data_IF_792271088329
#
_entry.id   IF_792271088329
#
_cell.length_a   1.000
_cell.length_b   1.000
_cell.length_c   1.000
_cell.angle_alpha   90.00
_cell.angle_beta   90.00
_cell.angle_gamma   90.00
#
_symmetry.space_group_name_H-M   'P 1'
#
loop_
_entity.id
_entity.type
_entity.pdbx_description
1 polymer ?
#
# COMPACT_ATOMS: atom_id res chain seq x y z
N UNK A 1 -9.73 3.69 -17.71
CA UNK A 1 -9.53 4.00 -16.47
C UNK A 1 -9.49 3.57 -15.01
N UNK A 2 -8.25 3.89 -13.79
CA UNK A 2 -8.55 3.19 -13.14
C UNK A 2 -7.29 3.27 -11.93
N UNK A 3 -7.20 2.90 -10.67
CA UNK A 3 -6.64 3.31 -9.59
C UNK A 3 -5.11 2.74 -10.09
N UNK A 4 -4.67 1.79 -10.81
CA UNK A 4 -3.68 1.13 -11.27
C UNK A 4 -3.12 2.21 -13.08
N UNK A 5 -4.18 2.66 -13.52
CA UNK A 5 -3.67 3.24 -14.55
C UNK A 5 -3.21 4.70 -13.75
N UNK A 6 -3.83 4.96 -13.12
CA UNK A 6 -3.65 6.34 -12.87
C UNK A 6 -1.81 6.36 -11.88
N UNK A 7 -1.50 5.04 -11.00
CA UNK A 7 -0.74 4.65 -10.61
C UNK A 7 0.63 4.75 -11.59
N UNK A 8 0.52 3.78 -12.60
CA UNK A 8 1.85 3.61 -13.29
C UNK A 8 1.50 4.64 -14.40
N UNK A 9 0.87 5.63 -14.71
CA UNK A 9 0.98 6.81 -15.76
C UNK A 9 1.90 7.85 -14.82
N UNK A 10 1.50 8.16 -13.34
CA UNK A 10 2.47 8.86 -12.14
C UNK A 10 4.04 7.98 -12.16
N UNK A 11 4.35 6.72 -12.17
CA UNK A 11 5.55 6.20 -12.47
C UNK A 11 5.80 6.20 -13.41
N UNK A 12 5.52 6.31 -14.65
CA UNK A 12 6.60 5.86 -15.73
C UNK A 12 6.60 7.66 -16.39
N UNK A 13 5.65 8.80 -15.60
CA UNK A 13 5.86 10.34 -15.89
C UNK A 13 6.78 11.10 -14.49
N UNK A 14 7.37 9.94 -13.68
CA UNK A 14 8.11 10.66 -12.64
C UNK A 14 9.67 10.19 -12.76
N UNK A 15 10.35 11.13 -12.41
CA UNK A 15 12.14 11.26 -12.89
C UNK A 15 12.78 11.32 -11.54
N UNK A 16 12.31 10.66 -10.78
CA UNK A 16 13.01 10.71 -9.35
C UNK A 16 13.44 9.32 -9.12
N UNK A 17 14.75 9.04 -8.59
CA UNK A 17 14.83 7.73 -8.17
C UNK A 17 13.62 7.01 -7.20
N UNK A 18 13.52 7.75 -6.31
CA UNK A 18 12.18 7.04 -5.65
C UNK A 18 10.71 7.87 -5.92
N UNK A 19 9.78 7.02 -6.06
CA UNK A 19 8.32 7.11 -5.88
C UNK A 19 7.74 7.36 -4.76
N UNK A 20 6.95 8.07 -4.41
CA UNK A 20 5.79 8.15 -3.52
C UNK A 20 4.73 8.21 -4.27
N UNK A 21 3.52 7.01 -3.48
CA UNK A 21 1.83 7.18 -4.62
C UNK A 21 1.09 7.20 -2.92
N UNK A 22 0.19 7.89 -2.97
CA UNK A 22 -0.79 7.96 -1.82
C UNK A 22 -2.08 8.18 -2.53
N UNK A 23 -3.00 8.56 -1.95
CA UNK A 23 -4.44 9.04 -2.31
C UNK A 23 -4.31 10.44 -2.00
N UNK A 24 -4.64 11.20 -3.18
CA UNK A 24 -5.11 12.66 -2.84
C UNK A 24 -6.21 13.05 -2.66
N UNK A 25 -7.13 12.25 -1.34
CA UNK A 25 -8.26 12.98 -0.77
C UNK A 25 -8.20 13.22 1.02
N UNK A 26 -6.85 13.27 0.80
CA UNK A 26 -6.31 14.32 2.38
C UNK A 26 -6.66 13.35 3.61
N UNK A 27 -6.57 12.27 3.31
CA UNK A 27 -6.67 11.18 4.32
C UNK A 27 -5.32 10.80 5.14
N UNK A 28 -4.13 11.18 4.01
CA UNK A 28 -2.77 11.14 4.73
C UNK A 28 -2.30 12.70 4.61
N UNK A 29 -1.43 12.69 5.42
CA UNK A 29 -0.57 13.90 5.51
C UNK A 29 0.66 13.65 4.58
N UNK A 30 1.16 14.36 3.49
CA UNK A 30 2.27 14.14 3.04
C UNK A 30 3.45 14.78 3.71
N UNK A 31 3.49 14.91 4.79
CA UNK A 31 4.44 15.51 5.72
C UNK A 31 5.12 13.88 6.33
N UNK A 32 4.31 12.90 6.32
CA UNK A 32 4.71 11.07 6.70
C UNK A 32 5.71 10.72 5.77
N UNK A 33 5.72 11.30 4.69
CA UNK A 33 6.60 10.84 3.51
C UNK A 33 8.00 10.92 3.74
N UNK A 34 8.40 11.86 4.26
CA UNK A 34 10.14 12.01 4.28
C UNK A 34 10.19 11.40 5.80
N UNK A 35 9.60 10.64 6.70
CA UNK A 35 10.21 9.40 7.09
C UNK A 35 10.16 8.07 6.61
N UNK A 36 9.23 7.70 5.74
CA UNK A 36 8.97 6.84 4.92
C UNK A 36 9.90 6.37 3.73
N UNK A 37 10.68 7.66 2.86
CA UNK A 37 11.63 8.03 2.69
C UNK A 37 12.94 7.76 3.07
N UNK A 38 13.31 8.17 4.15
CA UNK A 38 14.80 7.51 5.09
C UNK A 38 14.73 6.36 5.50
N UNK A 39 13.41 5.53 5.83
CA UNK A 39 13.71 4.38 6.21
C UNK A 39 13.98 3.29 4.99
N UNK A 40 13.73 4.06 3.43
CA UNK A 40 13.93 2.99 2.07
C UNK A 40 15.45 3.63 1.88
N UNK A 41 16.04 4.74 2.49
CA UNK A 41 17.50 4.73 2.12
C UNK A 41 17.93 3.93 3.14
N UNK A 42 17.62 4.17 4.56
CA UNK A 42 18.32 3.62 5.40
C UNK A 42 17.85 2.55 6.16
N UNK A 43 18.44 0.87 6.52
CA UNK A 43 17.94 0.47 6.93
C UNK A 43 18.08 0.66 8.60
N UNK A 44 19.11 1.30 9.50
CA UNK A 44 19.03 1.47 11.22
C UNK A 44 18.00 3.06 11.47
N UNK A 45 17.52 3.52 10.15
CA UNK A 45 16.32 4.76 10.40
C UNK A 45 15.48 4.05 11.19
N UNK A 46 14.69 3.16 12.09
CA UNK A 46 13.32 3.23 12.98
C UNK A 46 13.57 3.71 14.17
N UNK A 47 14.16 4.90 14.75
CA UNK A 47 13.43 5.73 15.93
C UNK A 47 11.80 6.24 15.62
N UNK A 48 10.78 5.26 16.13
CA UNK A 48 9.98 6.11 16.48
C UNK A 48 8.40 5.17 15.53
N UNK A 49 8.48 4.64 14.68
CA UNK A 49 7.36 3.52 13.97
C UNK A 49 7.54 2.44 14.48
N UNK A 50 6.86 1.62 14.89
CA UNK A 50 6.72 0.32 15.39
C UNK A 50 7.43 -0.84 14.43
N UNK A 51 8.73 -0.66 14.19
CA UNK A 51 9.11 -1.50 12.56
C UNK A 51 9.23 -2.98 12.86
N UNK A 52 8.61 -3.56 12.52
CA UNK A 52 8.18 -5.16 12.81
C UNK A 52 9.80 -5.81 11.78
N UNK A 53 10.51 -5.97 12.22
CA UNK A 53 12.00 -6.82 11.83
C UNK A 53 12.28 -6.45 10.46
N UNK A 54 13.90 -6.23 10.57
CA UNK A 54 14.90 -6.69 9.39
C UNK A 54 15.58 -5.83 9.34
N UNK A 55 17.09 -5.76 9.49
CA UNK A 55 18.66 -5.30 9.67
C UNK A 55 18.93 -4.39 8.14
N UNK A 56 18.36 -5.31 7.32
CA UNK A 56 18.22 -5.10 5.31
C UNK A 56 17.57 -3.85 5.16
N UNK A 57 18.02 -3.09 4.06
CA UNK A 57 17.21 -2.16 3.61
C UNK A 57 16.16 -2.45 2.71
N UNK A 58 15.09 -1.70 3.09
CA UNK A 58 13.80 -2.20 2.31
C UNK A 58 13.60 -1.84 1.02
N UNK A 59 13.18 -2.85 0.13
CA UNK A 59 13.62 -2.64 -1.07
C UNK A 59 11.38 -1.62 -1.63
N UNK A 60 10.77 -1.69 -0.38
CA UNK A 60 9.34 -1.06 -0.73
C UNK A 60 8.72 -0.60 0.67
N UNK A 61 8.49 0.56 1.09
CA UNK A 61 7.98 0.64 2.55
C UNK A 61 6.55 1.04 1.99
N UNK A 62 5.28 0.62 3.07
CA UNK A 62 4.16 0.34 3.03
C UNK A 62 3.76 1.21 4.07
N UNK A 63 2.67 2.53 4.15
CA UNK A 63 1.77 2.90 5.27
C UNK A 63 0.56 2.08 5.74
N UNK A 64 0.53 1.43 6.60
CA UNK A 64 -0.65 0.89 7.07
C UNK A 64 -1.62 2.15 7.80
N UNK A 65 -2.75 2.36 7.72
CA UNK A 65 -3.39 3.19 8.22
C UNK A 65 -4.05 3.20 9.36
N UNK A 66 -3.52 4.16 9.99
CA UNK A 66 -4.29 4.13 11.81
C UNK A 66 -5.03 5.39 11.64
N UNK A 67 -6.47 4.92 11.69
CA UNK A 67 -7.48 5.94 12.02
C UNK A 67 -7.31 7.29 13.02
N UNK A 68 -7.61 8.13 13.20
CA UNK A 68 -6.97 9.51 14.02
C UNK A 68 -8.19 9.68 14.01
N UNK A 69 -9.75 9.22 13.68
CA UNK A 69 -10.54 10.13 13.77
C UNK A 69 -12.16 9.33 13.64
N UNK A 70 -13.25 9.34 14.26
CA UNK A 70 -14.43 8.66 13.73
C UNK A 70 -14.99 8.65 12.19
N UNK A 71 -15.26 7.82 11.70
CA UNK A 71 -15.61 7.57 10.35
C UNK A 71 -14.43 7.85 9.00
N UNK A 72 -13.31 8.15 9.58
CA UNK A 72 -11.80 7.82 8.51
C UNK A 72 -12.00 6.64 7.77
N UNK A 73 -12.48 5.57 8.48
CA UNK A 73 -12.14 4.59 7.85
C UNK A 73 -13.48 3.64 8.58
N UNK A 74 -14.12 3.01 7.49
CA UNK A 74 -14.83 1.82 7.39
C UNK A 74 -14.91 0.85 7.78
N UNK A 75 -15.47 0.30 9.23
CA UNK A 75 -14.88 -1.50 9.93
C UNK A 75 -15.17 -2.41 8.68
N UNK A 76 -16.11 -2.24 7.94
CA UNK A 76 -16.18 -3.50 7.20
C UNK A 76 -15.33 -2.95 5.97
N UNK A 77 -14.64 -2.06 5.91
CA UNK A 77 -13.68 -2.16 4.84
C UNK A 77 -12.01 -2.42 5.56
N UNK A 78 -12.05 -2.19 6.76
CA UNK A 78 -11.05 -2.83 7.69
C UNK A 78 -11.34 -3.88 7.89
N UNK A 79 -12.19 -5.08 8.24
CA UNK A 79 -12.41 -5.95 8.13
C UNK A 79 -11.67 -6.36 6.58
N UNK A 80 -12.46 -5.93 5.74
CA UNK A 80 -11.61 -6.89 4.44
C UNK A 80 -10.66 -6.65 4.19
N UNK A 81 -10.09 -5.37 4.30
CA UNK A 81 -8.43 -5.62 4.32
C UNK A 81 -7.55 -6.22 5.28
N UNK A 82 -7.88 -6.25 5.98
CA UNK A 82 -7.29 -7.46 7.55
C UNK A 82 -7.42 -9.16 7.31
N UNK A 83 -8.29 -8.97 5.95
CA UNK A 83 -8.71 -10.77 5.66
C UNK A 83 -8.05 -10.39 4.28
N UNK A 84 -7.67 -9.85 3.23
CA UNK A 84 -6.79 -9.94 2.48
C UNK A 84 -5.49 -9.92 2.94
N UNK A 85 -4.93 -9.09 3.78
CA UNK A 85 -3.40 -9.23 4.50
C UNK A 85 -3.09 -10.24 4.94
N UNK A 86 -3.87 -11.08 5.38
CA UNK A 86 -3.98 -12.30 6.30
C UNK A 86 -3.82 -13.12 5.36
N UNK A 87 -4.54 -13.65 4.24
CA UNK A 87 -4.59 -14.18 3.56
C UNK A 87 -2.90 -13.89 2.37
N UNK A 88 -2.62 -12.67 1.87
CA UNK A 88 -1.04 -12.41 1.21
C UNK A 88 -0.26 -12.89 2.24
N UNK A 89 -0.27 -12.22 3.72
CA UNK A 89 1.14 -12.52 4.56
C UNK A 89 1.32 -14.39 4.49
N UNK A 90 0.02 -14.90 4.79
CA UNK A 90 -0.03 -16.90 4.52
C UNK A 90 0.58 -17.34 2.82
N UNK A 91 0.20 -16.58 2.01
CA UNK A 91 0.76 -17.00 0.63
C UNK A 91 2.17 -17.04 0.38
N UNK A 92 2.60 -15.27 0.18
CA UNK A 92 3.91 -14.84 0.09
C UNK A 92 4.74 -14.72 1.38
N UNK A 93 4.48 -14.62 2.70
CA UNK A 93 5.00 -14.62 3.67
C UNK A 93 5.64 -13.37 4.06
N UNK A 94 5.46 -12.38 2.98
CA UNK A 94 5.78 -10.61 3.74
C UNK A 94 4.48 -10.66 4.24
N UNK A 95 5.03 -9.91 5.52
CA UNK A 95 4.22 -9.43 6.61
C UNK A 95 3.49 -7.57 6.64
N UNK A 96 2.82 -7.91 5.97
CA UNK A 96 1.70 -6.72 6.18
C UNK A 96 0.49 -6.94 6.81
N UNK A 97 -0.08 -5.73 6.95
CA UNK A 97 -1.66 -5.95 7.89
C UNK A 97 -2.28 -5.24 7.46
N UNK A 98 -1.82 -4.05 6.37
CA UNK A 98 -3.02 -3.42 5.58
C UNK A 98 -2.03 -3.89 4.03
N UNK A 99 -3.26 -3.25 3.11
CA UNK A 99 -3.07 -3.03 1.54
C UNK A 99 -2.15 -1.82 1.35
N UNK A 100 -2.41 -1.25 2.29
CA UNK A 100 -1.57 0.33 2.13
C UNK A 100 -1.97 1.46 1.65
N UNK A 101 -2.48 2.81 2.01
CA UNK A 101 -2.64 4.37 0.70
C UNK A 101 -1.62 4.33 0.46
N UNK A 102 -0.39 3.99 1.32
CA UNK A 102 0.67 4.53 0.83
C UNK A 102 2.02 3.74 0.89
N UNK A 103 2.23 4.18 -0.71
CA UNK A 103 3.90 3.47 -1.15
C UNK A 103 5.04 4.14 -1.30
N UNK A 104 6.18 3.86 -0.58
CA UNK A 104 7.59 4.69 -1.27
C UNK A 104 8.51 3.43 -1.66
N UNK A 105 8.79 3.96 -2.82
CA UNK A 105 9.76 2.25 -3.80
C UNK A 105 10.68 3.02 -4.11
N UNK A 106 11.97 2.49 -4.73
CA UNK A 106 12.61 2.87 -6.14
C UNK A 106 12.12 2.47 -7.38
N UNK A 107 12.23 3.75 -8.44
CA UNK A 107 11.41 3.70 -9.26
C UNK A 107 11.86 2.63 -10.45
N UNK A 108 12.83 2.49 -10.75
CA UNK A 108 13.40 1.46 -11.48
C UNK A 108 13.26 0.10 -10.84
N UNK A 109 13.75 -0.39 -9.79
CA UNK A 109 13.23 -1.77 -9.10
C UNK A 109 11.62 -1.95 -9.61
N UNK A 110 10.70 -0.88 -9.30
CA UNK A 110 8.87 -0.72 -9.35
C UNK A 110 8.93 -1.11 -10.76
N UNK A 111 9.24 -0.44 -12.02
CA UNK A 111 9.17 -0.35 -13.47
C UNK A 111 9.91 -1.78 -14.17
N UNK A 112 11.04 -2.50 -13.30
CA UNK A 112 11.60 -3.98 -13.42
C UNK A 112 10.12 -4.86 -13.00
N UNK A 113 10.14 -4.63 -11.96
CA UNK A 113 8.78 -5.52 -11.19
C UNK A 113 7.93 -5.71 -12.03
N UNK A 114 7.13 -5.29 -13.06
CA UNK A 114 5.84 -5.02 -13.98
C UNK A 114 4.64 -5.65 -13.61
N UNK A 115 4.22 -4.67 -12.86
CA UNK A 115 2.74 -4.67 -12.47
C UNK A 115 1.90 -4.57 -13.55
N UNK A 116 1.07 -5.19 -13.69
CA UNK A 116 0.13 -5.13 -15.04
C UNK A 116 -1.27 -4.40 -14.53
N UNK A 117 -2.04 -5.15 -13.58
CA UNK A 117 -3.07 -4.87 -13.26
C UNK A 117 -3.49 -2.78 -13.23
N UNK A 118 -4.17 -2.25 -14.26
CA UNK A 118 -4.42 -1.16 -14.21
C UNK A 118 -5.53 -0.47 -13.55
N UNK A 119 -6.15 -1.43 -12.72
CA UNK A 119 -7.56 -1.12 -11.81
C UNK A 119 -6.76 -1.41 -10.46
N UNK A 120 -8.05 -2.08 -9.92
CA UNK A 120 -7.99 -2.57 -8.15
C UNK A 120 -7.28 -3.23 -7.69
N UNK A 121 -6.80 -4.42 -8.71
CA UNK A 121 -5.60 -5.04 -8.62
C UNK A 121 -3.99 -4.87 -8.44
N UNK A 122 -4.06 -3.53 -8.91
CA UNK A 122 -2.45 -3.19 -8.34
C UNK A 122 -2.16 -3.40 -7.50
N UNK A 123 -2.29 -2.98 -6.23
CA UNK A 123 -1.68 -3.08 -4.49
C UNK A 123 -1.50 -4.55 -4.50
N UNK A 124 -2.25 -5.47 -4.78
CA UNK A 124 -2.08 -6.81 -4.56
C UNK A 124 -1.28 -7.31 -5.40
N UNK A 125 -1.26 -7.30 -6.40
CA UNK A 125 -0.29 -7.70 -7.78
C UNK A 125 0.93 -7.10 -7.34
N UNK A 126 1.34 -6.21 -6.79
CA UNK A 126 2.88 -5.38 -6.80
C UNK A 126 3.37 -6.27 -5.52
N UNK A 127 2.83 -6.61 -4.40
CA UNK A 127 3.06 -7.61 -2.93
C UNK A 127 3.15 -8.66 -3.48
N UNK A 128 2.63 -9.13 -4.21
CA UNK A 128 2.86 -10.78 -4.78
C UNK A 128 4.20 -10.67 -5.93
N UNK A 129 4.46 -9.81 -6.23
CA UNK A 129 5.17 -9.71 -7.48
C UNK A 129 6.55 -9.38 -6.62
N UNK A 130 6.51 -8.72 -5.59
CA UNK A 130 7.83 -8.06 -4.44
C UNK A 130 7.60 -9.68 -3.90
N UNK A 131 7.02 -10.44 -3.65
CA UNK A 131 7.38 -11.63 -2.85
C UNK A 131 8.16 -12.44 -3.45
N UNK A 132 7.98 -12.41 -4.97
CA UNK A 132 8.42 -13.42 -5.90
C UNK A 132 9.33 -12.86 -5.83
N UNK A 133 10.12 -11.54 -6.74
CA UNK A 133 11.00 -10.87 -6.44
C UNK A 133 12.17 -10.80 -4.95
N UNK A 134 11.92 -11.84 -3.99
CA UNK A 134 12.83 -11.88 -2.89
C UNK A 134 12.67 -10.33 -2.23
N UNK A 135 11.67 -9.17 -2.46
CA UNK A 135 11.84 -8.00 -2.42
C UNK A 135 11.24 -7.75 -0.53
N UNK A 136 12.34 -7.28 0.07
CA UNK A 136 12.22 -6.30 1.80
C UNK A 136 10.92 -5.42 1.80
N UNK A 137 9.84 -5.99 2.41
CA UNK A 137 9.21 -4.95 2.53
C UNK A 137 8.53 -4.70 3.88
N UNK A 138 9.08 -3.29 4.11
CA UNK A 138 8.86 -3.01 5.49
C UNK A 138 7.41 -2.18 5.42
N UNK A 139 6.62 -2.36 6.81
CA UNK A 139 5.27 -1.70 6.75
C UNK A 139 5.67 -0.76 7.94
N UNK A 140 5.35 0.29 8.32
CA UNK A 140 4.92 1.25 8.97
C UNK A 140 3.88 1.80 9.34
N UNK A 141 3.51 2.19 10.36
CA UNK A 141 1.83 2.85 10.49
C UNK A 141 1.85 4.62 9.72
N UNK A 142 1.04 4.59 9.75
CA UNK A 142 0.36 6.37 8.56
C UNK A 142 -0.82 6.64 9.47
N UNK A 143 -0.57 8.33 9.82
CA UNK A 143 -1.70 8.29 10.32
C UNK A 143 -3.35 8.78 9.40
N UNK A 144 -4.39 8.13 9.11
CA UNK A 144 -5.07 8.12 8.24
C UNK A 144 -6.32 9.08 9.12
N UNK A 145 -6.42 10.42 8.68
CA UNK A 145 -7.59 10.93 8.82
C UNK A 145 -9.11 11.36 8.30
N UNK A 146 -10.07 11.32 8.27
CA UNK A 146 -11.17 11.41 7.67
C UNK A 146 -10.78 12.24 6.20
N UNK A 147 -11.44 12.06 5.15
CA UNK A 147 -10.99 12.71 3.83
C UNK A 147 -12.03 13.72 3.79
N UNK A 148 -10.90 14.63 3.65
CA UNK A 148 -11.37 16.13 3.28
C UNK A 148 -12.19 16.98 2.50
N UNK A 149 -12.21 15.58 0.81
CA UNK A 149 -13.09 15.76 0.03
C UNK A 149 -13.34 14.24 -0.81
N UNK A 150 -14.64 14.37 -1.38
CA UNK A 150 -14.98 12.78 -1.75
C UNK A 150 -15.71 11.51 -1.25
N UNK A 151 -16.60 10.99 -1.84
CA UNK A 151 -17.30 9.41 -1.62
C UNK A 151 -16.44 8.78 -2.15
N UNK A 152 -16.00 7.35 -1.03
CA UNK A 152 -15.54 6.20 -1.76
C UNK A 152 -16.56 5.23 -2.99
N UNK A 153 -16.34 5.46 -3.93
CA UNK A 153 -16.91 4.35 -5.09
C UNK A 153 -16.75 3.29 -4.78
N UNK A 154 -15.87 2.53 -3.91
CA UNK A 154 -15.44 0.78 -3.66
C UNK A 154 -16.10 0.67 -2.42
N UNK A 155 -15.90 1.14 -1.11
CA UNK A 155 -15.81 1.24 0.01
C UNK A 155 -16.99 1.37 0.78
N UNK A 156 -17.87 2.10 0.20
CA UNK A 156 -19.76 2.33 0.76
C UNK A 156 -20.24 1.06 0.84
N UNK A 157 -20.46 -0.04 0.36
CA UNK A 157 -21.25 -1.08 1.14
C UNK A 157 -20.46 -2.27 1.19
N UNK A 158 -21.17 -3.27 1.80
CA UNK A 158 -20.43 -4.34 2.18
C UNK A 158 -20.50 -5.56 1.07
N UNK A 159 -21.50 -5.03 0.25
CA UNK A 159 -21.22 -5.81 -0.95
C UNK A 159 -20.05 -5.71 -2.13
N UNK A 160 -19.93 -4.13 -2.05
CA UNK A 160 -18.61 -3.97 -2.90
C UNK A 160 -17.37 -4.19 -2.18
N UNK A 161 -17.25 -4.66 -0.90
CA UNK A 161 -16.09 -5.32 -0.11
C UNK A 161 -16.41 -6.57 -0.68
N UNK A 162 -17.23 -7.57 -0.65
CA UNK A 162 -17.18 -8.95 -0.66
C UNK A 162 -16.92 -9.37 -2.11
N UNK A 163 -17.45 -8.08 -2.93
CA UNK A 163 -16.98 -8.49 -4.68
C UNK A 163 -15.77 -8.27 -4.43
N UNK A 164 -15.16 -7.11 -4.18
CA UNK A 164 -13.26 -6.96 -4.71
C UNK A 164 -12.95 -8.16 -3.97
N UNK A 165 -13.25 -7.95 -2.59
CA UNK A 165 -12.31 -10.16 -2.11
C UNK A 165 -12.70 -11.06 -3.13
N UNK A 166 -13.79 -11.20 -3.80
CA UNK A 166 -13.83 -11.66 -4.72
C UNK A 166 -12.82 -12.41 -5.80
N UNK A 167 -13.14 -10.72 -6.47
CA UNK A 167 -12.43 -10.67 -7.29
C UNK A 167 -10.38 -10.77 -6.89
N UNK A 168 -10.35 -10.76 -5.88
CA UNK A 168 -9.41 -10.62 -5.32
C UNK A 168 -8.34 -11.92 -5.05
N UNK A 169 -9.65 -12.34 -4.52
CA UNK A 169 -9.25 -14.18 -4.47
C UNK A 169 -9.01 -15.08 -5.45
N UNK A 170 -9.86 -14.97 -6.90
CA UNK A 170 -9.51 -15.39 -8.01
C UNK A 170 -8.24 -15.04 -8.64
N UNK A 171 -7.92 -13.62 -8.38
CA UNK A 171 -6.77 -12.93 -9.42
C UNK A 171 -5.30 -13.47 -8.70
N UNK A 172 -5.39 -14.26 -7.29
CA UNK A 172 -3.74 -14.37 -6.96
C UNK A 172 -4.07 -16.09 -7.00
N UNK A 173 -2.92 -16.61 -8.10
CA UNK A 173 -2.37 -17.60 -8.32
C UNK A 173 -2.25 -18.83 -7.31
#
# INVERSE_FOLDING_TARGET
>A
PGYGAAVHTGLMAARTDIVCFMDSDGSVDPGQLPAMVALLENSAASPGYGATHGAARPDLVIGRRRPTGKGAWPWHARVGNAVLAARLRQRTGIRVHDLGSVRVVRRIPLLELGVEDRRFGYPIELLVRAARAGWQVREVDVDYAPRTAGRSKVTGSIAGTARALRDFAAAMP
#
